data_IF_550678173116
#
_entry.id   IF_550678173116
#
_cell.length_a   1.000
_cell.length_b   1.000
_cell.length_c   1.000
_cell.angle_alpha   90.00
_cell.angle_beta   90.00
_cell.angle_gamma   90.00
#
_symmetry.space_group_name_H-M   'P 1'
#
loop_
_entity.id
_entity.type
_entity.pdbx_description
1 polymer ?
#
# COMPACT_ATOMS: atom_id res chain seq x y z
N UNK A 1 43.58 18.50 -21.28
CA UNK A 1 43.32 17.13 -20.82
C UNK A 1 42.49 15.96 -19.27
N UNK A 2 42.89 17.80 -18.49
CA UNK A 2 42.35 17.07 -17.34
C UNK A 2 40.60 17.31 -17.10
N UNK A 3 40.06 18.16 -18.19
CA UNK A 3 38.44 18.27 -17.94
C UNK A 3 37.29 16.94 -18.23
N UNK A 4 37.56 16.40 -19.23
CA UNK A 4 36.86 14.99 -19.71
C UNK A 4 36.74 14.07 -18.27
N UNK A 5 37.77 13.85 -17.56
CA UNK A 5 38.03 13.07 -16.43
C UNK A 5 36.97 13.72 -15.52
N UNK A 6 36.96 14.63 -15.18
CA UNK A 6 36.37 15.12 -14.08
C UNK A 6 34.73 15.01 -14.02
N UNK A 7 34.20 15.22 -16.01
CA UNK A 7 32.87 14.97 -16.10
C UNK A 7 32.13 13.78 -16.51
N UNK A 8 33.56 12.89 -16.62
CA UNK A 8 32.82 11.28 -16.98
C UNK A 8 32.49 10.60 -15.09
N UNK A 9 33.65 11.44 -13.87
CA UNK A 9 33.02 10.75 -12.67
C UNK A 9 31.99 11.58 -11.98
N UNK A 10 31.64 12.82 -12.20
CA UNK A 10 30.43 13.43 -11.79
C UNK A 10 28.93 12.66 -12.33
N UNK A 11 29.43 11.97 -13.64
CA UNK A 11 28.10 11.40 -14.03
C UNK A 11 27.83 10.08 -14.05
N UNK A 12 29.43 9.35 -13.71
CA UNK A 12 29.55 7.96 -13.01
C UNK A 12 28.57 7.77 -11.43
N UNK A 13 29.15 9.39 -10.78
CA UNK A 13 29.13 8.66 -9.16
C UNK A 13 27.06 9.42 -9.37
N UNK A 14 26.65 10.40 -10.05
CA UNK A 14 24.87 10.77 -10.31
C UNK A 14 24.60 9.31 -11.08
N UNK A 15 24.90 8.08 -11.86
CA UNK A 15 24.38 7.15 -12.26
C UNK A 15 24.34 6.16 -11.13
N UNK A 16 25.22 5.89 -10.63
CA UNK A 16 25.22 4.98 -9.41
C UNK A 16 24.43 5.36 -7.87
N UNK A 17 24.73 6.75 -7.47
CA UNK A 17 23.01 6.84 -6.49
C UNK A 17 21.91 6.94 -7.15
N UNK A 18 21.83 7.22 -8.51
CA UNK A 18 20.48 6.96 -8.63
C UNK A 18 20.16 5.46 -8.88
N UNK A 19 20.97 4.20 -9.07
CA UNK A 19 20.76 2.97 -9.08
C UNK A 19 20.50 2.64 -7.92
N UNK A 20 20.93 3.12 -6.75
CA UNK A 20 21.30 2.65 -5.51
C UNK A 20 19.76 3.32 -4.97
N UNK A 21 19.34 4.25 -5.18
CA UNK A 21 18.17 4.88 -5.00
C UNK A 21 16.87 4.05 -5.43
N UNK A 22 17.31 4.20 -6.72
CA UNK A 22 15.92 3.08 -7.47
C UNK A 22 15.88 1.61 -6.66
N UNK A 23 16.99 0.88 -6.26
CA UNK A 23 17.02 -0.28 -5.81
C UNK A 23 16.57 -0.20 -3.54
N UNK A 24 16.44 0.31 -3.65
CA UNK A 24 16.65 1.47 -2.28
C UNK A 24 15.33 0.93 -1.75
N UNK A 25 13.91 1.85 -3.12
CA UNK A 25 13.15 2.25 -3.50
C UNK A 25 12.20 1.04 -3.61
N UNK A 26 12.59 0.05 -4.53
CA UNK A 26 12.53 -1.60 -4.72
C UNK A 26 12.28 -2.21 -3.68
N UNK A 27 13.15 -2.34 -2.95
CA UNK A 27 13.33 -3.04 -1.73
C UNK A 27 12.08 -2.79 -0.54
N UNK A 28 12.39 -1.18 -0.46
CA UNK A 28 11.34 -0.97 0.88
C UNK A 28 9.72 -0.99 0.57
N UNK A 29 9.28 -1.42 -0.91
CA UNK A 29 7.86 -1.36 -1.67
C UNK A 29 7.39 -2.83 -0.76
N UNK A 30 8.33 -3.87 -0.45
CA UNK A 30 7.95 -4.95 0.51
C UNK A 30 8.58 -5.17 1.92
N UNK A 31 8.72 -3.86 2.42
CA UNK A 31 9.00 -3.63 4.01
C UNK A 31 7.83 -3.60 4.43
N UNK A 32 6.70 -4.16 4.73
CA UNK A 32 6.08 -4.18 5.05
C UNK A 32 5.90 -3.45 6.87
N UNK A 33 5.02 -3.24 7.74
CA UNK A 33 5.03 -2.38 8.66
C UNK A 33 3.59 -2.40 9.53
N UNK A 34 3.60 -3.24 10.95
CA UNK A 34 2.41 -2.53 11.59
C UNK A 34 2.91 -1.48 12.56
N UNK A 35 1.95 -0.71 12.70
CA UNK A 35 2.12 0.35 13.29
C UNK A 35 0.72 0.35 14.38
N UNK A 36 1.52 0.47 15.97
CA UNK A 36 0.61 0.22 17.14
C UNK A 36 0.37 1.53 17.76
N UNK A 37 -0.94 2.05 18.24
CA UNK A 37 -1.30 3.36 18.75
C UNK A 37 -2.53 2.92 19.87
N UNK A 38 -1.50 3.12 20.93
CA UNK A 38 -3.02 3.12 22.20
C UNK A 38 -3.24 4.45 22.21
N UNK A 39 -4.81 4.50 22.43
CA UNK A 39 -5.49 5.82 22.61
C UNK A 39 -6.69 5.59 23.72
N UNK A 40 -6.48 6.68 24.74
CA UNK A 40 -7.66 5.95 25.70
C UNK A 40 -8.83 6.57 25.75
N UNK A 41 -9.44 6.13 24.82
CA UNK A 41 -10.38 7.02 24.41
C UNK A 41 -11.77 6.60 25.23
N UNK A 42 -11.76 5.21 25.76
CA UNK A 42 -12.91 4.19 26.58
C UNK A 42 -12.62 4.94 27.82
N UNK A 43 -14.65 4.62 28.53
CA UNK A 43 -14.43 5.14 29.88
C UNK A 43 -14.15 3.77 30.56
N UNK A 44 -13.91 4.04 31.85
CA UNK A 44 -13.62 2.69 32.46
C UNK A 44 -15.05 1.99 32.80
N UNK A 45 -14.76 0.63 32.73
CA UNK A 45 -16.00 -0.37 32.63
C UNK A 45 -16.83 -0.80 31.45
N UNK A 46 -16.45 0.38 29.95
CA UNK A 46 -17.19 -0.24 28.83
C UNK A 46 -17.33 -1.28 28.76
N UNK A 47 -15.72 -1.72 28.13
CA UNK A 47 -15.55 -3.17 28.29
C UNK A 47 -15.95 -4.33 29.19
N UNK A 48 -16.63 -4.36 29.93
CA UNK A 48 -17.14 -5.38 30.55
C UNK A 48 -16.28 -6.21 31.48
N UNK A 49 -14.76 -5.69 31.85
CA UNK A 49 -13.77 -6.69 32.68
C UNK A 49 -13.02 -6.54 31.23
N UNK A 50 -12.46 -6.12 29.96
CA UNK A 50 -11.51 -6.16 29.65
C UNK A 50 -10.86 -5.19 29.54
N UNK A 51 -9.32 -5.26 29.09
CA UNK A 51 -8.57 -3.94 29.34
C UNK A 51 -8.43 -2.73 27.86
N UNK A 52 -8.70 -3.47 26.73
CA UNK A 52 -8.54 -2.94 25.44
C UNK A 52 -9.44 -3.72 24.29
N UNK A 53 -10.06 -2.72 23.31
CA UNK A 53 -10.54 -3.09 21.84
C UNK A 53 -9.55 -3.04 20.70
N UNK A 54 -9.43 -3.65 20.12
CA UNK A 54 -8.52 -3.68 19.43
C UNK A 54 -9.07 -3.43 17.98
N UNK A 55 -8.60 -2.62 17.32
CA UNK A 55 -9.50 -1.76 15.74
C UNK A 55 -8.10 -2.43 15.13
N UNK A 56 -7.86 -2.71 14.01
CA UNK A 56 -7.16 -3.30 12.96
C UNK A 56 -7.78 -2.31 11.81
N UNK A 57 -6.53 -1.26 11.43
CA UNK A 57 -7.08 -0.68 10.48
C UNK A 57 -6.19 -0.76 9.03
N UNK A 58 -6.77 -1.53 7.82
CA UNK A 58 -6.48 -1.78 6.46
C UNK A 58 -6.14 -0.46 5.73
N UNK A 59 -5.41 -0.21 4.91
CA UNK A 59 -6.02 1.14 3.71
C UNK A 59 -4.99 0.81 2.65
N UNK A 60 -5.41 1.04 1.38
CA UNK A 60 -3.93 1.64 0.15
C UNK A 60 -3.82 0.02 -0.20
N UNK A 61 -4.07 -0.87 0.21
CA UNK A 61 -3.44 -2.20 -0.54
C UNK A 61 -2.40 -2.38 -1.73
N UNK A 62 -3.80 -1.33 -2.67
CA UNK A 62 -2.84 -1.67 -4.12
C UNK A 62 -2.25 -2.53 -5.13
N UNK A 63 -3.35 -3.46 -4.50
CA UNK A 63 -2.66 -5.14 -4.93
C UNK A 63 -2.42 -5.08 -6.40
N UNK A 64 -1.89 -6.08 -6.96
CA UNK A 64 -2.03 -6.59 -8.03
C UNK A 64 -1.38 -8.03 -8.38
N UNK A 65 -1.92 -8.97 -8.90
CA UNK A 65 -0.89 -10.30 -9.02
C UNK A 65 0.07 -10.34 -8.72
N UNK A 66 0.84 -11.97 -8.14
CA UNK A 66 2.20 -12.32 -7.63
C UNK A 66 2.93 -11.22 -6.38
N UNK A 67 2.21 -10.38 -5.95
CA UNK A 67 2.36 -9.95 -4.51
C UNK A 67 2.00 -10.59 -3.04
N UNK A 68 2.50 -12.15 -3.31
CA UNK A 68 2.63 -13.06 -2.30
C UNK A 68 2.96 -12.64 -0.66
N UNK A 69 4.11 -12.00 -0.62
CA UNK A 69 4.65 -11.33 0.44
C UNK A 69 3.57 -10.15 1.39
N UNK A 70 2.90 -9.13 0.26
CA UNK A 70 1.97 -9.00 0.93
C UNK A 70 0.52 -9.27 1.45
N UNK A 71 0.05 -11.10 0.48
CA UNK A 71 -1.02 -11.21 0.74
C UNK A 71 -0.66 -12.04 2.15
N UNK A 72 0.74 -12.91 2.45
CA UNK A 72 1.06 -13.29 3.90
C UNK A 72 1.02 -12.52 4.57
N UNK A 73 1.72 -11.14 4.65
CA UNK A 73 1.63 -10.03 6.00
C UNK A 73 -0.12 -9.86 6.50
N UNK A 74 -0.73 -9.48 5.07
CA UNK A 74 -1.87 -8.94 5.84
C UNK A 74 -2.77 -9.66 6.24
N UNK A 75 -2.59 -11.00 5.86
CA UNK A 75 -3.46 -12.63 6.10
C UNK A 75 -2.34 -12.66 7.57
N UNK A 76 -1.73 -12.70 7.96
CA UNK A 76 -0.55 -12.83 9.50
C UNK A 76 -1.38 -11.76 10.50
N UNK A 77 -2.49 -10.80 9.80
CA UNK A 77 -2.65 -9.49 11.02
C UNK A 77 -3.81 -10.61 11.23
N UNK A 78 -4.41 -11.15 11.24
CA UNK A 78 -5.45 -11.88 12.20
C UNK A 78 -5.06 -12.62 13.62
N UNK A 79 -3.73 -12.66 13.41
CA UNK A 79 -3.22 -13.41 14.91
C UNK A 79 -2.92 -12.26 15.76
N UNK A 80 -2.84 -10.64 15.49
CA UNK A 80 -3.59 -9.87 16.22
C UNK A 80 -4.78 -9.93 17.26
N UNK A 81 -5.67 -10.70 16.57
CA UNK A 81 -6.82 -11.07 16.78
C UNK A 81 -8.07 -9.71 17.05
N UNK A 82 -8.25 -9.33 16.14
CA UNK A 82 -8.81 -7.61 16.30
C UNK A 82 -10.47 -8.20 16.80
N UNK A 83 -10.81 -7.04 17.37
CA UNK A 83 -12.13 -7.12 18.06
C UNK A 83 -13.04 -6.01 16.37
N UNK A 84 -12.44 -6.06 16.10
CA UNK A 84 -12.88 -4.73 14.73
C UNK A 84 -11.95 -4.57 13.67
N UNK A 85 -12.57 -4.81 12.12
CA UNK A 85 -11.66 -4.61 11.00
C UNK A 85 -12.16 -3.53 10.34
N UNK A 86 -11.43 -2.45 10.32
CA UNK A 86 -11.94 -1.01 9.08
C UNK A 86 -11.06 -1.18 7.73
N UNK A 87 -11.64 -1.72 6.45
CA UNK A 87 -11.21 -1.06 5.43
C UNK A 87 -11.41 0.12 4.66
N UNK A 88 -10.62 1.02 4.55
CA UNK A 88 -11.04 2.30 3.84
C UNK A 88 -10.48 2.24 2.60
N UNK A 89 -9.85 1.00 2.20
CA UNK A 89 -10.11 1.42 0.14
C UNK A 89 -8.82 1.45 -0.09
N UNK A 90 -9.19 1.44 -1.49
CA UNK A 90 -7.75 1.04 -2.43
C UNK A 90 -6.93 0.38 -2.40
N UNK A 91 -7.77 -0.83 -2.37
CA UNK A 91 -7.33 -2.54 -2.39
C UNK A 91 -6.87 -2.90 -3.48
N UNK A 92 -7.38 -2.29 -4.96
CA UNK A 92 -6.90 -2.88 -5.82
C UNK A 92 -5.78 -1.52 -6.81
N UNK A 93 -5.09 -1.96 -7.94
CA UNK A 93 -4.39 -1.35 -8.89
C UNK A 93 -4.84 -1.92 -10.22
N UNK A 94 -5.04 -3.29 -10.07
CA UNK A 94 -5.29 -4.14 -11.49
C UNK A 94 -6.93 -4.87 -10.72
N UNK A 95 -7.12 -5.12 -11.82
CA UNK A 95 -8.49 -6.42 -11.74
C UNK A 95 -8.19 -7.47 -11.48
N UNK A 96 -7.15 -7.87 -12.12
CA UNK A 96 -6.22 -9.40 -12.06
C UNK A 96 -6.21 -9.05 -10.11
N UNK A 97 -6.09 -8.49 -9.49
CA UNK A 97 -5.54 -7.98 -8.08
C UNK A 97 -6.63 -8.48 -7.19
N UNK A 98 -7.79 -8.99 -8.05
CA UNK A 98 -9.28 -9.25 -6.80
C UNK A 98 -8.69 -10.46 -6.30
N UNK A 99 -8.72 -11.89 -6.99
CA UNK A 99 -8.24 -12.54 -5.75
C UNK A 99 -7.06 -13.03 -5.15
N UNK A 100 -6.46 -11.57 -4.86
CA UNK A 100 -5.07 -11.61 -4.61
C UNK A 100 -5.17 -10.60 -2.57
N UNK A 101 -6.33 -9.67 -3.16
CA UNK A 101 -7.16 -9.35 -1.86
C UNK A 101 -7.67 -10.27 -0.97
N UNK A 102 -8.23 -11.07 -1.43
CA UNK A 102 -9.65 -11.66 -1.13
C UNK A 102 -8.59 -13.03 -0.43
N UNK A 103 -7.52 -13.49 -0.71
CA UNK A 103 -6.75 -14.15 -0.48
C UNK A 103 -5.89 -13.43 1.00
N UNK A 104 -5.75 -11.98 0.81
CA UNK A 104 -4.79 -11.09 1.96
C UNK A 104 -5.67 -11.14 3.34
N UNK A 105 -7.16 -10.57 2.65
CA UNK A 105 -8.47 -10.63 3.75
C UNK A 105 -9.28 -11.44 4.49
N UNK A 106 -8.71 -12.78 3.31
CA UNK A 106 -9.44 -13.58 3.64
C UNK A 106 -9.71 -14.18 5.23
N UNK A 107 -9.22 -14.15 6.11
CA UNK A 107 -8.68 -14.41 8.23
C UNK A 107 -9.58 -13.28 8.27
N UNK A 108 -9.13 -12.38 7.78
CA UNK A 108 -9.55 -10.92 8.27
C UNK A 108 -11.42 -10.73 8.51
N UNK A 109 -11.76 -11.51 7.23
CA UNK A 109 -13.38 -11.35 6.78
C UNK A 109 -14.64 -12.31 7.85
N UNK A 110 -13.44 -13.05 8.64
CA UNK A 110 -14.42 -13.92 9.89
C UNK A 110 -14.07 -12.87 10.68
N UNK A 111 -14.04 -11.64 11.04
CA UNK A 111 -14.07 -10.37 12.16
C UNK A 111 -15.16 -9.63 11.79
N UNK A 112 -15.85 -8.94 12.79
CA UNK A 112 -16.65 -8.03 12.67
C UNK A 112 -15.88 -7.13 11.91
N UNK A 113 -16.43 -6.09 11.18
CA UNK A 113 -15.62 -5.12 10.05
C UNK A 113 -16.63 -4.24 9.44
N UNK A 114 -15.74 -3.02 8.55
CA UNK A 114 -16.60 -2.40 7.85
C UNK A 114 -15.17 -2.40 6.98
N UNK A 115 -16.08 -1.71 5.47
CA UNK A 115 -15.22 -1.19 4.57
C UNK A 115 -15.88 -0.49 3.92
N UNK A 116 -15.02 0.24 2.52
CA UNK A 116 -15.36 1.71 2.04
C UNK A 116 -14.32 1.60 0.50
N UNK A 117 -15.02 1.47 -0.37
CA UNK A 117 -14.43 1.52 -1.65
C UNK A 117 -13.43 2.83 -1.87
N UNK A 118 -12.42 2.48 -2.46
CA UNK A 118 -11.76 3.56 -2.33
C UNK A 118 -11.45 4.10 -3.95
N UNK A 119 -11.23 5.28 -4.96
CA UNK A 119 -11.10 5.14 -6.05
C UNK A 119 -10.33 4.27 -6.73
N UNK A 120 -9.52 3.20 -6.70
CA UNK A 120 -8.53 2.42 -7.30
C UNK A 120 -9.55 0.87 -6.88
N UNK A 121 -10.44 0.92 -6.46
CA UNK A 121 -11.88 -0.16 -6.56
C UNK A 121 -12.60 0.47 -7.57
N UNK A 122 -12.86 1.57 -8.04
CA UNK A 122 -14.12 1.34 -9.15
C UNK A 122 -13.18 1.86 -9.96
N UNK A 123 -12.08 2.27 -10.33
CA UNK A 123 -11.21 2.25 -12.00
C UNK A 123 -9.76 2.38 -11.55
N UNK A 124 -9.57 1.27 -12.34
CA UNK A 124 -8.07 0.66 -12.41
C UNK A 124 -7.33 1.75 -13.14
N UNK A 125 -5.76 2.40 -12.15
CA UNK A 125 -5.18 3.19 -12.95
C UNK A 125 -4.58 2.76 -14.46
N UNK A 126 -4.36 3.72 -15.35
CA UNK A 126 -3.65 3.15 -16.61
C UNK A 126 -2.01 3.71 -16.45
N UNK A 127 -1.24 3.07 -17.08
CA UNK A 127 0.05 3.57 -17.14
C UNK A 127 0.15 4.96 -17.87
N UNK A 128 0.76 5.91 -17.28
CA UNK A 128 0.90 7.46 -17.70
C UNK A 128 2.27 7.82 -17.97
N UNK A 129 2.73 8.07 -18.80
CA UNK A 129 3.52 8.55 -19.61
C UNK A 129 4.18 9.52 -18.09
N UNK A 130 5.32 9.75 -17.88
CA UNK A 130 5.55 10.30 -16.45
C UNK A 130 5.70 12.18 -16.98
N UNK A 131 6.42 11.95 -17.88
CA UNK A 131 6.54 13.56 -18.70
C UNK A 131 5.75 14.03 -18.68
N UNK A 132 4.61 13.82 -19.24
CA UNK A 132 2.89 14.59 -19.22
C UNK A 132 3.33 15.53 -18.14
N UNK A 133 3.32 15.02 -16.75
CA UNK A 133 3.31 16.19 -15.38
C UNK A 133 4.10 17.54 -16.06
N UNK A 134 5.18 17.50 -16.64
CA UNK A 134 6.32 18.46 -16.82
C UNK A 134 6.01 19.26 -18.02
N UNK A 135 5.42 18.93 -18.69
CA UNK A 135 4.21 19.42 -20.10
C UNK A 135 3.09 20.35 -19.87
N UNK A 136 2.68 20.24 -18.62
CA UNK A 136 1.25 20.72 -18.17
C UNK A 136 0.02 20.36 -19.13
N UNK A 137 0.26 19.58 -19.79
CA UNK A 137 -0.86 18.62 -20.85
C UNK A 137 -1.93 18.30 -19.68
N UNK A 138 -3.22 18.85 -20.20
CA UNK A 138 -4.52 18.24 -19.34
C UNK A 138 -4.75 17.28 -18.86
N UNK A 139 -4.88 17.01 -17.71
CA UNK A 139 -5.22 15.41 -17.51
C UNK A 139 -6.84 14.97 -17.73
N UNK A 140 -6.50 13.71 -18.82
CA UNK A 140 -7.33 13.13 -19.28
C UNK A 140 -7.49 11.87 -17.94
N UNK A 141 -8.73 11.47 -17.81
CA UNK A 141 -8.62 10.26 -16.85
C UNK A 141 -7.97 9.28 -17.54
N UNK A 142 -7.26 8.55 -16.23
CA UNK A 142 -6.06 7.40 -16.40
C UNK A 142 -6.56 6.49 -16.34
N UNK A 143 -8.12 6.21 -15.79
CA UNK A 143 -8.82 4.95 -15.11
C UNK A 143 -9.77 4.09 -15.98
N UNK A 144 -9.56 3.04 -16.07
CA UNK A 144 -10.61 2.24 -16.67
C UNK A 144 -12.00 1.59 -15.57
N UNK A 145 -12.90 1.48 -16.00
CA UNK A 145 -13.52 0.83 -14.83
C UNK A 145 -13.50 -0.57 -15.02
N UNK A 146 -13.45 -0.70 -13.58
CA UNK A 146 -13.40 -1.91 -13.20
C UNK A 146 -14.88 -2.79 -13.13
N UNK A 147 -14.71 -4.12 -13.10
CA UNK A 147 -16.34 -4.93 -13.56
C UNK A 147 -17.19 -4.85 -12.39
#
# INVERSE_FOLDING_TARGET
MVRVKKLTGIGALCLSTSVAALAWGYAERNNFRLREYELPLLEPGVLRGRSEFRVLHVSDLHMIPGQRRKVEFVSSLDALEPDLVVNTGDNLSDAAGVPWVLDALGPLLNRPGAFVFGTNDYWAPRPVNPLKYLTGAKREPSYEDLP
#
